data_IF_103592522207
#
_entry.id   IF_103592522207
#
_cell.length_a   1.000
_cell.length_b   1.000
_cell.length_c   1.000
_cell.angle_alpha   90.00
_cell.angle_beta   90.00
_cell.angle_gamma   90.00
#
_symmetry.space_group_name_H-M   'P 1'
#
loop_
_entity.id
_entity.type
_entity.pdbx_description
1 polymer ?
#
# COMPACT_ATOMS: atom_id res chain seq x y z
N UNK A 1 -16.06 -7.43 -25.13
CA UNK A 1 -16.64 -6.77 -23.99
C UNK A 1 -17.21 -8.37 -22.68
N UNK A 2 -16.53 -8.99 -22.13
CA UNK A 2 -16.68 -9.80 -21.80
C UNK A 2 -17.97 -9.97 -20.33
N UNK A 3 -18.50 -10.34 -20.32
CA UNK A 3 -19.09 -10.46 -18.90
C UNK A 3 -18.27 -10.42 -17.66
N UNK A 4 -17.38 -11.09 -17.50
CA UNK A 4 -16.35 -11.08 -16.35
C UNK A 4 -15.96 -9.17 -16.00
N UNK A 5 -15.48 -8.77 -17.39
CA UNK A 5 -14.96 -7.55 -17.39
C UNK A 5 -15.77 -6.14 -16.88
N UNK A 6 -17.26 -6.26 -17.66
CA UNK A 6 -18.64 -5.99 -17.37
C UNK A 6 -18.77 -6.16 -15.62
N UNK A 7 -18.83 -7.07 -14.96
CA UNK A 7 -19.28 -7.39 -13.63
C UNK A 7 -17.34 -6.54 -12.95
N UNK A 8 -16.58 -6.55 -13.14
CA UNK A 8 -15.76 -6.12 -12.73
C UNK A 8 -15.23 -4.45 -12.63
N UNK A 9 -15.83 -3.64 -13.83
CA UNK A 9 -15.74 -1.92 -14.14
C UNK A 9 -17.33 -2.34 -12.91
N UNK A 10 -18.52 -2.33 -12.89
CA UNK A 10 -19.14 -2.45 -11.81
C UNK A 10 -19.08 -2.71 -10.77
N UNK A 11 -18.22 -4.05 -10.02
CA UNK A 11 -17.41 -3.58 -8.56
C UNK A 11 -16.37 -2.78 -8.08
N UNK A 12 -15.77 -1.75 -9.02
CA UNK A 12 -15.02 -1.07 -8.86
C UNK A 12 -16.11 0.11 -9.19
N UNK A 13 -17.02 0.00 -9.78
CA UNK A 13 -17.96 0.92 -9.55
C UNK A 13 -18.85 0.97 -8.52
N UNK A 14 -19.00 0.01 -7.90
CA UNK A 14 -19.86 -0.49 -6.37
C UNK A 14 -19.21 -0.14 -5.37
N UNK A 15 -17.68 -0.54 -4.98
CA UNK A 15 -16.83 -0.05 -3.79
C UNK A 15 -16.13 0.84 -3.95
N UNK A 16 -15.81 1.68 -5.05
CA UNK A 16 -15.43 3.11 -5.55
C UNK A 16 -16.85 3.67 -5.53
N UNK A 17 -17.76 2.81 -5.84
CA UNK A 17 -19.21 3.79 -6.02
C UNK A 17 -19.48 4.51 -4.28
N UNK A 18 -19.03 3.62 -3.18
CA UNK A 18 -19.21 3.85 -1.97
C UNK A 18 -18.36 4.87 -1.30
N UNK A 19 -16.67 4.71 -1.42
CA UNK A 19 -15.84 5.71 -1.32
C UNK A 19 -16.54 7.30 -2.28
N UNK A 20 -16.58 6.77 -3.52
CA UNK A 20 -16.98 7.89 -4.31
C UNK A 20 -17.97 8.47 -4.21
N UNK A 21 -19.01 8.06 -3.48
CA UNK A 21 -20.58 8.77 -2.45
C UNK A 21 -19.87 9.16 -1.55
N UNK A 22 -19.19 9.00 -1.00
CA UNK A 22 -18.55 10.21 -0.04
C UNK A 22 -17.73 10.80 -0.52
N UNK A 23 -17.24 11.03 -1.33
CA UNK A 23 -16.38 11.82 -1.76
C UNK A 23 -16.88 12.88 -3.14
N UNK A 24 -17.68 12.53 -3.42
CA UNK A 24 -18.87 13.51 -4.17
C UNK A 24 -19.64 13.98 -3.44
N UNK A 25 -20.16 13.50 -1.91
CA UNK A 25 -20.50 14.51 -0.93
C UNK A 25 -19.87 15.12 -0.01
N UNK A 26 -18.57 15.29 0.17
CA UNK A 26 -17.64 15.91 0.81
C UNK A 26 -17.34 16.92 -0.35
N UNK A 27 -17.10 16.77 -1.47
CA UNK A 27 -16.56 18.05 -2.41
C UNK A 27 -14.97 18.35 -2.29
N UNK A 28 -14.45 17.39 -1.33
CA UNK A 28 -12.51 17.71 -1.34
C UNK A 28 -11.91 17.44 -2.51
N UNK A 29 -11.58 18.26 -3.51
CA UNK A 29 -10.83 17.94 -4.40
C UNK A 29 -9.61 17.76 -4.04
N UNK A 30 -8.96 17.87 -2.41
CA UNK A 30 -7.20 17.40 -2.45
C UNK A 30 -7.51 15.48 -2.39
N UNK A 31 -8.52 15.42 -1.65
CA UNK A 31 -8.89 13.83 -2.05
C UNK A 31 -8.70 13.51 -3.18
N UNK A 32 -9.37 13.73 -4.12
CA UNK A 32 -9.58 13.11 -5.73
C UNK A 32 -8.41 13.23 -6.25
N UNK A 33 -7.19 14.53 -6.15
CA UNK A 33 -6.31 14.70 -7.11
C UNK A 33 -5.24 13.75 -6.25
N UNK A 34 -5.65 13.15 -4.71
CA UNK A 34 -4.25 12.95 -4.41
C UNK A 34 -4.15 10.87 -5.16
N UNK A 35 -5.64 10.71 -4.71
CA UNK A 35 -6.09 9.53 -5.74
C UNK A 35 -5.73 9.41 -7.08
N UNK A 36 -5.78 10.41 -7.79
CA UNK A 36 -5.51 10.30 -9.20
C UNK A 36 -4.08 10.46 -9.35
N UNK A 37 -3.35 10.79 -8.15
CA UNK A 37 -1.70 10.75 -8.72
C UNK A 37 -0.93 9.55 -8.41
N UNK A 38 -1.93 8.80 -7.12
CA UNK A 38 -1.65 7.54 -7.29
C UNK A 38 -1.80 6.34 -7.56
N UNK A 39 -3.22 6.81 -8.88
CA UNK A 39 -2.97 5.61 -9.92
C UNK A 39 -2.14 6.10 -10.94
N UNK A 40 -2.12 6.86 -11.13
CA UNK A 40 -0.56 7.31 -12.64
C UNK A 40 0.40 6.71 -12.07
N UNK A 41 1.07 6.65 -10.48
CA UNK A 41 2.79 5.98 -10.51
C UNK A 41 2.37 4.27 -10.18
N UNK A 42 0.67 3.91 -9.62
CA UNK A 42 1.02 2.90 -9.22
C UNK A 42 1.14 1.50 -10.24
N UNK A 43 0.38 1.68 -11.21
CA UNK A 43 1.23 0.96 -12.94
C UNK A 43 2.78 0.53 -12.98
N UNK A 44 2.68 1.19 -12.59
CA UNK A 44 4.22 0.80 -12.65
C UNK A 44 4.90 -0.04 -11.96
N UNK A 45 5.89 -0.18 -12.57
CA UNK A 45 6.72 -1.76 -12.13
C UNK A 45 8.01 -1.05 -11.12
N UNK A 46 7.72 -1.68 -9.76
CA UNK A 46 8.39 -0.56 -8.76
C UNK A 46 9.51 -2.31 -8.75
N UNK A 47 9.30 -3.05 -9.01
CA UNK A 47 10.31 -3.97 -8.85
C UNK A 47 10.73 -4.60 -10.86
N UNK A 48 11.55 -5.47 -11.19
CA UNK A 48 12.29 -6.18 -12.53
C UNK A 48 10.93 -6.84 -13.15
N UNK A 49 10.75 -7.34 -14.31
CA UNK A 49 9.67 -7.88 -14.78
C UNK A 49 8.85 -9.03 -14.14
N UNK A 50 9.75 -9.31 -13.33
CA UNK A 50 9.64 -11.14 -12.27
C UNK A 50 8.49 -10.55 -11.32
N UNK A 51 8.55 -9.58 -10.82
CA UNK A 51 8.33 -8.52 -9.43
C UNK A 51 8.84 -9.44 -8.30
N UNK A 52 8.21 -9.17 -6.93
CA UNK A 52 9.32 -9.53 -5.64
C UNK A 52 8.05 -10.31 -4.79
N UNK A 53 8.52 -11.86 -4.41
CA UNK A 53 7.62 -12.17 -3.20
C UNK A 53 8.47 -11.82 -1.71
N UNK A 54 7.46 -11.15 -1.33
CA UNK A 54 7.82 -10.18 0.44
C UNK A 54 6.75 -11.43 1.48
N UNK A 55 7.54 -11.88 2.77
CA UNK A 55 6.31 -12.24 3.89
C UNK A 55 5.66 -10.58 4.46
N UNK A 56 4.85 -11.35 4.77
CA UNK A 56 3.83 -10.03 5.80
C UNK A 56 3.35 -11.02 6.73
N UNK A 57 2.95 -10.07 7.69
CA UNK A 57 1.88 -10.66 8.90
C UNK A 57 0.70 -9.34 8.59
N UNK A 58 -0.73 -9.98 8.30
CA UNK A 58 -1.60 -8.90 8.17
C UNK A 58 -2.64 -9.70 9.35
N UNK A 59 -2.85 -8.51 10.60
CA UNK A 59 -3.67 -8.67 11.19
C UNK A 59 -3.18 -10.15 12.34
N UNK A 60 -1.88 -10.35 12.04
CA UNK A 60 -1.75 -11.43 12.84
C UNK A 60 -1.48 -12.76 12.07
N UNK A 61 -2.11 -12.70 10.98
CA UNK A 61 -1.60 -13.81 9.87
C UNK A 61 -0.24 -14.02 9.48
N UNK A 62 0.20 -14.37 9.02
CA UNK A 62 1.00 -14.92 7.93
C UNK A 62 0.55 -15.33 6.30
N UNK A 63 1.37 -13.80 5.43
CA UNK A 63 0.80 -13.98 4.13
C UNK A 63 2.51 -14.29 3.59
N UNK A 64 2.52 -14.20 2.20
CA UNK A 64 2.88 -13.82 0.97
C UNK A 64 2.64 -13.03 -0.04
N UNK A 65 2.73 -11.53 -0.02
CA UNK A 65 2.59 -10.55 -0.93
C UNK A 65 3.43 -11.05 -2.01
N UNK A 66 2.73 -11.29 -3.28
CA UNK A 66 3.30 -11.23 -4.76
C UNK A 66 3.56 -9.61 -5.48
N UNK A 67 4.85 -8.74 -5.68
CA UNK A 67 4.26 -7.34 -5.95
C UNK A 67 5.17 -7.13 -7.25
N UNK A 68 4.58 -6.45 -7.90
CA UNK A 68 5.47 -6.23 -8.98
C UNK A 68 5.43 -4.88 -9.48
N UNK A 69 4.02 -4.07 -8.91
CA UNK A 69 3.26 -2.68 -9.22
C UNK A 69 2.94 -2.26 -7.52
N UNK A 70 3.04 -1.27 -7.47
CA UNK A 70 2.76 -0.45 -6.18
C UNK A 70 1.19 -1.03 -6.15
N UNK A 71 0.15 -1.44 -7.44
CA UNK A 71 -1.21 -1.65 -7.47
C UNK A 71 -1.58 -2.95 -6.37
N UNK A 72 -0.36 -4.06 -6.87
CA UNK A 72 -0.62 -5.05 -6.40
C UNK A 72 -0.22 -5.38 -4.71
N UNK A 73 1.07 -4.09 -4.36
CA UNK A 73 0.68 -3.98 -3.18
C UNK A 73 -0.43 -3.70 -2.13
N UNK A 74 -1.35 -2.38 -3.16
CA UNK A 74 -2.06 -2.35 -2.02
C UNK A 74 -3.13 -2.97 -2.17
N UNK A 75 -3.55 -3.28 -3.21
CA UNK A 75 -4.76 -4.67 -3.31
C UNK A 75 -4.46 -5.66 -2.43
N UNK A 76 -3.40 -6.03 -2.04
CA UNK A 76 -3.26 -7.38 -1.13
C UNK A 76 -3.08 -6.80 0.11
N UNK A 77 -2.84 -5.25 0.26
CA UNK A 77 -3.24 -5.06 1.64
C UNK A 77 -4.35 -4.16 1.75
N UNK A 78 -5.13 -4.20 1.50
CA UNK A 78 -6.59 -3.56 1.19
C UNK A 78 -7.61 -3.50 2.26
N UNK A 79 -7.38 -5.03 2.76
CA UNK A 79 -8.13 -5.28 3.54
C UNK A 79 -8.18 -6.25 5.20
N UNK A 80 -6.58 -4.80 5.36
CA UNK A 80 -6.02 -4.45 6.73
C UNK A 80 -7.36 -3.84 7.72
N UNK A 81 -7.05 -4.80 9.30
CA UNK A 81 -8.22 -4.03 9.98
C UNK A 81 -7.57 -3.24 10.93
N UNK A 82 -6.54 -3.74 11.26
CA UNK A 82 -5.69 -3.08 12.71
C UNK A 82 -3.90 -3.19 12.06
N UNK A 83 -3.28 -3.69 11.28
CA UNK A 83 -1.94 -3.80 11.27
C UNK A 83 -1.37 -4.81 10.31
N UNK A 84 -0.10 -4.28 9.48
CA UNK A 84 0.25 -5.12 8.39
C UNK A 84 1.68 -4.52 8.98
N UNK A 85 2.49 -6.17 8.76
CA UNK A 85 4.27 -5.90 8.50
C UNK A 85 4.69 -6.65 7.94
N UNK A 86 5.28 -5.89 6.74
CA UNK A 86 5.90 -6.67 5.33
C UNK A 86 7.58 -6.46 6.05
N UNK A 87 8.26 -8.14 5.58
CA UNK A 87 9.28 -7.92 5.45
C UNK A 87 10.16 -7.60 4.52
N UNK A 88 11.37 -7.06 4.31
CA UNK A 88 11.85 -6.45 3.24
C UNK A 88 13.18 -7.60 2.92
N UNK A 89 13.42 -7.90 4.08
CA UNK A 89 14.57 -8.84 3.86
C UNK A 89 14.09 -10.32 4.04
N UNK A 90 14.89 -11.27 3.93
CA UNK A 90 15.10 -12.69 4.65
C UNK A 90 15.35 -13.21 6.06
N UNK A 91 15.89 -12.44 6.60
CA UNK A 91 16.28 -12.47 8.07
C UNK A 91 14.68 -12.03 8.92
N UNK A 92 13.84 -11.30 8.22
CA UNK A 92 12.38 -11.11 8.72
C UNK A 92 12.54 -10.43 10.21
N UNK A 93 13.26 -10.92 11.60
CA UNK A 93 13.23 -10.13 12.50
C UNK A 93 14.32 -9.00 13.15
N UNK A 94 15.47 -9.33 12.60
CA UNK A 94 16.23 -8.73 12.38
C UNK A 94 16.33 -7.43 10.86
N UNK A 95 16.02 -7.67 10.13
CA UNK A 95 16.74 -7.09 8.78
C UNK A 95 15.13 -6.03 8.64
N UNK A 96 15.22 -4.75 7.44
CA UNK A 96 14.36 -3.92 7.23
C UNK A 96 12.69 -4.40 6.95
N UNK A 97 12.19 -3.58 7.51
CA UNK A 97 10.48 -3.56 7.72
C UNK A 97 9.85 -2.75 7.61
N UNK A 98 8.83 -2.67 7.09
CA UNK A 98 7.34 -1.80 6.97
C UNK A 98 6.27 -2.31 8.40
N UNK A 99 6.10 -1.38 8.83
CA UNK A 99 4.21 -1.72 10.09
C UNK A 99 3.78 -0.29 9.44
N UNK A 100 2.26 -0.73 8.79
CA UNK A 100 1.21 -0.08 8.40
C UNK A 100 0.41 -0.03 9.45
N UNK A 101 -0.22 0.61 10.70
CA UNK A 101 -1.39 0.67 11.85
C UNK A 101 -2.41 1.40 10.89
N UNK A 102 -3.86 1.18 10.85
CA UNK A 102 -4.98 1.47 10.83
C UNK A 102 -5.49 2.28 11.90
N UNK A 103 -5.84 3.45 11.50
CA UNK A 103 -6.95 3.63 12.78
C UNK A 103 -7.80 4.61 12.39
N UNK A 104 -9.22 4.46 13.02
CA UNK A 104 -10.52 5.50 12.82
C UNK A 104 -10.27 6.02 13.77
N UNK A 105 -10.65 7.39 13.94
CA UNK A 105 -10.24 8.24 15.02
C UNK A 105 -11.00 9.57 14.81
N UNK A 106 -11.92 10.12 15.44
CA UNK A 106 -12.69 11.06 15.66
C UNK A 106 -13.01 11.37 14.38
N UNK A 107 -13.75 10.16 13.69
CA UNK A 107 -14.75 10.34 12.07
C UNK A 107 -13.35 10.58 11.13
N UNK A 108 -12.21 10.68 11.39
CA UNK A 108 -11.24 10.68 10.26
C UNK A 108 -10.66 8.99 10.06
N UNK A 109 -10.19 8.71 9.10
CA UNK A 109 -9.30 7.30 8.92
C UNK A 109 -7.78 7.65 8.93
N UNK A 110 -7.52 7.44 9.48
CA UNK A 110 -5.40 7.53 9.87
C UNK A 110 -4.91 6.07 9.16
N UNK A 111 -3.60 6.57 8.94
CA UNK A 111 -2.55 5.37 8.41
C UNK A 111 -1.26 6.14 9.34
N UNK A 112 -0.42 5.33 10.15
CA UNK A 112 0.68 5.13 10.53
C UNK A 112 1.85 4.04 9.37
N UNK A 113 3.01 4.60 8.64
CA UNK A 113 3.74 3.78 8.53
C UNK A 113 5.19 4.14 9.11
N UNK A 114 5.82 2.99 9.50
CA UNK A 114 7.18 2.79 9.89
C UNK A 114 7.67 2.41 9.35
N UNK A 115 9.03 2.60 8.86
CA UNK A 115 9.92 1.67 8.56
C UNK A 115 11.42 1.76 9.34
N UNK A 116 11.67 0.28 9.37
CA UNK A 116 12.73 -0.21 10.43
C UNK A 116 13.82 -0.74 9.63
N UNK A 117 14.99 -0.67 10.53
CA UNK A 117 16.06 -1.31 10.32
C UNK A 117 16.14 -2.49 11.83
N UNK A 118 15.98 -3.60 11.95
CA UNK A 118 16.01 -4.48 13.36
C UNK A 118 14.92 -3.73 13.64
N UNK A 119 15.60 -3.03 15.13
CA UNK A 119 14.46 -2.21 16.41
C UNK A 119 14.77 -1.39 16.49
N UNK A 120 15.90 -0.62 15.74
CA UNK A 120 15.94 0.94 14.96
C UNK A 120 15.04 1.59 13.80
N UNK A 121 13.57 2.67 14.18
CA UNK A 121 13.05 3.08 13.32
C UNK A 121 13.43 4.03 12.65
N UNK A 122 13.97 3.98 10.62
CA UNK A 122 14.29 4.66 10.22
C UNK A 122 13.53 5.74 10.28
N UNK A 123 12.24 6.07 9.30
CA UNK A 123 11.41 7.13 9.27
C UNK A 123 10.11 6.28 9.79
N UNK A 124 9.14 6.86 9.99
CA UNK A 124 7.62 7.67 10.23
C UNK A 124 6.88 8.53 10.01
N UNK A 125 5.73 7.90 9.28
CA UNK A 125 4.73 8.75 8.60
C UNK A 125 3.51 8.83 9.30
N UNK A 126 2.41 9.66 9.41
CA UNK A 126 1.35 9.97 9.77
C UNK A 126 0.11 10.57 8.96
N UNK A 127 -0.53 9.68 8.40
CA UNK A 127 -1.21 10.25 7.21
C UNK A 127 -3.02 9.96 7.46
N UNK A 128 -3.65 11.38 7.34
CA UNK A 128 -4.87 11.11 7.66
C UNK A 128 -5.63 11.00 6.21
N UNK A 129 -6.28 9.99 6.47
CA UNK A 129 -6.41 9.57 4.64
C UNK A 129 -7.66 10.34 4.02
N UNK A 130 -8.85 10.86 4.88
CA UNK A 130 -10.08 11.24 4.50
C UNK A 130 -9.58 12.48 3.76
N UNK A 131 -8.49 13.45 4.36
CA UNK A 131 -8.07 14.99 4.14
C UNK A 131 -6.81 14.98 3.22
N UNK A 132 -5.98 13.89 3.54
CA UNK A 132 -4.53 14.33 2.44
C UNK A 132 -4.62 13.04 1.20
N UNK A 133 -5.44 11.93 1.59
CA UNK A 133 -5.92 11.11 0.06
C UNK A 133 -4.65 10.16 0.51
N UNK A 134 -4.40 8.88 -0.26
CA UNK A 134 -3.39 7.70 0.02
C UNK A 134 -2.07 8.40 -1.02
N UNK A 135 -1.80 8.99 -1.64
CA UNK A 135 -0.69 9.20 -2.20
C UNK A 135 0.73 9.50 -1.37
N UNK A 136 0.26 10.03 -0.38
CA UNK A 136 1.49 10.35 0.32
C UNK A 136 1.88 8.84 1.11
N UNK A 137 0.90 7.89 1.43
CA UNK A 137 1.22 6.39 2.10
C UNK A 137 1.94 5.72 0.80
N UNK A 138 1.05 5.73 -0.70
CA UNK A 138 1.93 5.65 -1.64
C UNK A 138 3.31 5.97 -2.19
N UNK A 139 4.04 7.05 -1.81
CA UNK A 139 4.87 7.18 -2.12
C UNK A 139 6.02 6.89 -1.06
N UNK A 140 5.57 6.92 0.20
CA UNK A 140 6.63 6.73 1.08
C UNK A 140 6.75 5.04 1.11
N UNK A 141 5.96 4.28 0.69
CA UNK A 141 6.13 2.77 0.40
C UNK A 141 7.05 2.63 -0.60
N UNK A 142 6.70 3.33 -1.29
CA UNK A 142 7.12 3.31 -2.91
C UNK A 142 9.26 3.66 -2.89
N UNK A 143 9.52 4.68 -1.95
CA UNK A 143 10.62 5.11 -1.50
C UNK A 143 11.10 4.11 -0.88
N UNK A 144 10.67 3.54 0.23
CA UNK A 144 11.00 2.43 0.95
C UNK A 144 11.67 0.90 0.15
N UNK A 145 10.72 0.93 -0.96
CA UNK A 145 10.63 -0.58 -1.60
C UNK A 145 11.59 0.43 -2.35
N UNK A 146 12.40 0.74 -3.32
CA UNK A 146 13.35 1.32 -4.13
C UNK A 146 14.75 1.31 -3.02
N UNK A 147 14.77 1.44 -2.08
CA UNK A 147 15.78 1.37 -0.74
C UNK A 147 16.32 0.37 -0.56
N UNK A 148 15.38 -0.60 -0.56
CA UNK A 148 15.57 -1.98 0.19
C UNK A 148 15.92 -3.03 -1.24
N UNK A 149 15.41 -2.26 -2.33
CA UNK A 149 15.89 -2.87 -3.51
C UNK A 149 17.45 -2.88 -3.97
N UNK A 150 18.46 -3.73 -3.85
CA UNK A 150 20.00 -3.42 -4.14
C UNK A 150 20.26 -3.18 -5.87
N UNK A 151 20.67 -1.87 -6.14
CA UNK A 151 21.21 -2.29 -7.54
C UNK A 151 22.00 -3.46 -8.57
N UNK A 152 21.14 -3.64 -8.73
CA UNK A 152 21.83 -5.01 -10.01
C UNK A 152 22.48 -6.58 -8.94
N UNK A 153 21.92 -6.49 -7.60
CA UNK A 153 22.10 -8.09 -7.02
C UNK A 153 20.96 -9.10 -7.70
N UNK A 154 20.95 -9.69 -8.19
CA UNK A 154 20.47 -11.23 -8.33
C UNK A 154 20.30 -11.78 -6.98
N UNK A 155 19.18 -11.89 -6.78
CA UNK A 155 18.61 -11.95 -5.20
C UNK A 155 18.25 -13.72 -5.34
N UNK A 156 18.66 -14.81 -6.01
CA UNK A 156 18.42 -16.04 -5.73
C UNK A 156 20.22 -16.81 -4.87
N UNK A 157 19.58 -17.51 -3.96
CA UNK A 157 20.19 -18.68 -3.38
C UNK A 157 19.47 -19.06 -2.74
#
# INVERSE_FOLDING_TARGET
MNSGEIGFILFIVLFIGFGIFQIIRSGELGEILSFTKMMKTSQDDIFDEEGKSLRAQIDGKEVTLHIRTMMDFWKQTEDIRESAKIYLEETGKMGRNLDLRFTSSQGDDWLEIRYFAGEEILRTETINLDKEGPFKASSFVEEVFKETTPEGEEWWN
#
